data_IF_927128296617
#
_entry.id   IF_927128296617
#
_cell.length_a   1.000
_cell.length_b   1.000
_cell.length_c   1.000
_cell.angle_alpha   90.00
_cell.angle_beta   90.00
_cell.angle_gamma   90.00
#
_symmetry.space_group_name_H-M   'P 1'
#
loop_
_entity.id
_entity.type
_entity.pdbx_description
1 polymer ?
#
# COMPACT_ATOMS: atom_id res chain seq x y z
N UNK A 1 12.46 13.49 -16.04
CA UNK A 1 10.98 13.48 -15.37
C UNK A 1 10.46 12.10 -14.36
N UNK A 2 9.93 12.77 -13.69
CA UNK A 2 9.90 11.86 -11.94
C UNK A 2 8.25 11.73 -12.29
N UNK A 3 7.69 10.33 -12.22
CA UNK A 3 6.56 9.64 -11.82
C UNK A 3 6.41 9.24 -10.64
N UNK A 4 5.12 9.70 -9.57
CA UNK A 4 5.22 9.15 -8.63
C UNK A 4 3.76 8.52 -8.57
N UNK A 5 3.77 7.21 -7.85
CA UNK A 5 2.67 6.45 -7.76
C UNK A 5 2.51 6.11 -6.02
N UNK A 6 1.07 6.71 -6.29
CA UNK A 6 0.43 6.54 -4.66
C UNK A 6 -0.45 5.61 -4.89
N UNK A 7 -1.02 5.01 -3.76
CA UNK A 7 -1.78 4.12 -3.37
C UNK A 7 -2.69 4.19 -2.01
N UNK A 8 -3.99 4.39 -2.32
CA UNK A 8 -5.24 4.18 -1.63
C UNK A 8 -5.69 2.35 -1.18
N UNK A 9 -5.39 2.26 -0.04
CA UNK A 9 -5.80 1.21 -0.06
C UNK A 9 -7.51 1.08 1.01
N UNK A 10 -8.53 0.72 0.16
CA UNK A 10 -10.21 0.69 0.56
C UNK A 10 -9.70 -0.95 1.14
N UNK A 11 -11.31 -0.38 2.42
CA UNK A 11 -11.83 -1.33 2.81
C UNK A 11 -11.80 -1.77 4.36
N UNK A 12 -10.88 -0.81 4.94
CA UNK A 12 -11.29 -0.28 6.58
C UNK A 12 -11.97 0.10 7.14
N UNK A 13 -12.43 -0.09 8.66
CA UNK A 13 -13.31 0.78 9.00
C UNK A 13 -13.57 2.38 8.65
N UNK A 14 -12.88 3.18 8.89
CA UNK A 14 -12.14 4.43 8.36
C UNK A 14 -11.93 4.42 6.51
N UNK A 15 -13.01 5.22 6.64
CA UNK A 15 -13.32 5.27 5.10
C UNK A 15 -11.92 5.89 3.99
N UNK A 16 -11.53 6.19 4.74
CA UNK A 16 -10.56 7.74 4.37
C UNK A 16 -8.84 7.39 5.21
N UNK A 17 -8.09 6.62 4.21
CA UNK A 17 -6.64 6.46 4.20
C UNK A 17 -5.90 7.46 3.30
N UNK A 18 -5.22 8.24 3.78
CA UNK A 18 -4.35 9.01 3.12
C UNK A 18 -3.69 8.24 2.05
N UNK A 19 -3.53 8.46 0.44
CA UNK A 19 -2.53 8.01 -0.10
C UNK A 19 -1.27 7.89 0.27
N UNK A 20 -0.48 6.69 -0.13
CA UNK A 20 0.48 6.56 0.37
C UNK A 20 1.44 6.54 -1.05
N UNK A 21 2.41 6.79 -0.85
CA UNK A 21 3.48 6.64 -2.04
C UNK A 21 4.34 5.31 -1.62
N UNK A 22 3.74 4.35 -3.09
CA UNK A 22 4.38 3.36 -3.27
C UNK A 22 5.39 3.08 -4.19
N UNK A 23 5.65 4.11 -5.01
CA UNK A 23 7.15 3.80 -5.81
C UNK A 23 7.39 5.63 -6.40
N UNK A 24 8.43 5.49 -6.72
CA UNK A 24 8.71 6.66 -7.58
C UNK A 24 10.04 6.53 -8.65
N UNK A 25 9.61 6.77 -9.55
CA UNK A 25 10.37 6.42 -11.03
C UNK A 25 10.71 7.61 -11.81
N UNK A 26 12.23 7.59 -12.12
CA UNK A 26 13.09 8.61 -12.78
C UNK A 26 13.13 8.13 -13.96
N UNK A 27 12.60 8.59 -15.14
CA UNK A 27 13.30 8.89 -16.73
C UNK A 27 14.15 9.86 -17.03
N UNK A 28 14.83 9.45 -17.61
CA UNK A 28 15.99 10.34 -18.31
C UNK A 28 15.29 11.26 -19.76
N UNK A 29 15.03 10.24 -20.27
CA UNK A 29 14.37 11.14 -21.49
C UNK A 29 12.61 11.26 -20.94
N UNK A 30 12.84 12.90 -21.54
CA UNK A 30 11.58 13.43 -21.15
C UNK A 30 9.99 12.81 -22.06
N UNK A 31 10.37 12.04 -22.45
CA UNK A 31 9.46 11.19 -23.56
C UNK A 31 8.29 10.62 -22.98
N UNK A 32 6.89 11.21 -23.64
CA UNK A 32 5.64 10.78 -23.41
C UNK A 32 5.72 9.49 -23.67
N UNK A 33 6.34 8.93 -24.55
CA UNK A 33 5.83 7.23 -24.86
C UNK A 33 6.35 6.03 -23.70
N UNK A 34 7.09 6.58 -22.54
CA UNK A 34 8.22 6.17 -21.66
C UNK A 34 7.22 6.38 -20.38
N UNK A 35 6.00 6.95 -20.52
CA UNK A 35 4.96 7.04 -19.20
C UNK A 35 4.60 5.82 -18.74
N UNK A 36 4.72 4.42 -19.27
CA UNK A 36 3.82 3.86 -18.80
C UNK A 36 5.10 2.26 -17.67
N UNK A 37 4.85 1.80 -16.64
CA UNK A 37 5.60 1.07 -16.25
C UNK A 37 5.97 0.19 -17.01
N UNK A 38 7.33 -0.20 -17.24
CA UNK A 38 7.62 -1.35 -18.06
C UNK A 38 7.38 -2.27 -16.61
N UNK A 39 7.45 -4.10 -17.46
CA UNK A 39 7.12 -5.37 -16.70
C UNK A 39 8.08 -5.41 -15.54
N UNK A 40 9.00 -4.90 -15.33
CA UNK A 40 9.90 -5.18 -14.28
C UNK A 40 9.42 -4.04 -13.14
N UNK A 41 8.96 -3.16 -13.16
CA UNK A 41 8.66 -1.61 -12.59
C UNK A 41 7.34 -1.83 -11.85
N UNK A 42 6.18 -2.68 -13.05
CA UNK A 42 4.94 -3.38 -12.24
C UNK A 42 5.31 -4.08 -11.59
N UNK A 43 6.38 -5.33 -11.71
CA UNK A 43 6.04 -6.22 -10.69
C UNK A 43 6.57 -5.77 -9.05
N UNK A 44 7.66 -4.80 -8.95
CA UNK A 44 8.16 -4.43 -8.18
C UNK A 44 7.28 -3.12 -7.21
N UNK A 45 6.49 -2.76 -8.12
CA UNK A 45 5.16 -1.92 -7.54
C UNK A 45 4.37 -2.56 -6.87
N UNK A 46 3.94 -3.81 -7.11
CA UNK A 46 2.76 -4.93 -6.65
C UNK A 46 3.75 -5.63 -5.38
N UNK A 47 4.85 -5.69 -5.46
CA UNK A 47 5.71 -6.25 -4.15
C UNK A 47 5.45 -5.34 -3.15
N UNK A 48 5.44 -3.80 -3.26
CA UNK A 48 5.31 -3.25 -2.42
C UNK A 48 4.17 -2.73 -1.84
N UNK A 49 3.06 -2.72 -2.61
CA UNK A 49 1.67 -2.62 -2.58
C UNK A 49 1.38 -3.79 -1.91
N UNK A 50 1.79 -5.01 -2.13
CA UNK A 50 1.20 -6.07 -0.87
C UNK A 50 1.77 -6.11 0.27
N UNK A 51 2.93 -5.59 0.95
CA UNK A 51 4.08 -5.50 1.81
C UNK A 51 2.95 -4.77 2.83
N UNK A 52 2.89 -3.35 1.63
CA UNK A 52 2.06 -2.24 2.85
C UNK A 52 0.72 -3.18 3.06
N UNK A 53 -0.12 -3.55 2.30
CA UNK A 53 -1.27 -4.57 2.39
C UNK A 53 -1.51 -5.31 3.58
N UNK A 54 -0.37 -6.28 3.42
CA UNK A 54 -0.06 -7.66 4.43
C UNK A 54 0.02 -6.72 5.76
N UNK A 55 0.83 -5.56 5.93
CA UNK A 55 1.20 -4.83 7.31
C UNK A 55 0.33 -4.48 7.88
N UNK A 56 -0.72 -3.47 6.94
CA UNK A 56 -1.90 -2.85 8.23
C UNK A 56 -2.83 -4.19 8.09
N UNK A 57 -3.12 -4.70 7.04
CA UNK A 57 -4.24 -6.40 7.25
C UNK A 57 -3.40 -6.80 9.10
N UNK A 58 -2.04 -6.47 9.22
CA UNK A 58 -1.54 -7.44 10.66
C UNK A 58 -1.74 -6.71 11.78
N UNK A 59 -1.68 -5.33 11.29
CA UNK A 59 -2.02 -4.25 12.48
C UNK A 59 -3.47 -4.53 12.81
N UNK A 60 -4.14 -4.45 12.17
CA UNK A 60 -5.60 -4.80 12.29
C UNK A 60 -6.31 -5.93 13.17
N UNK A 61 -5.82 -7.43 12.44
CA UNK A 61 -5.69 -8.19 12.91
C UNK A 61 -5.20 -8.57 14.43
N UNK A 62 -3.83 -7.80 14.63
CA UNK A 62 -3.37 -7.86 16.36
C UNK A 62 -4.10 -7.18 17.43
N UNK A 63 -4.97 -6.11 16.81
CA UNK A 63 -5.80 -5.58 17.32
C UNK A 63 -7.04 -6.17 17.41
N UNK A 64 -7.73 -6.78 16.85
CA UNK A 64 -9.08 -7.79 17.03
C UNK A 64 -8.27 -8.85 17.91
N UNK A 65 -7.14 -9.29 18.01
CA UNK A 65 -6.81 -10.91 19.04
C UNK A 65 -6.21 -9.94 20.58
N UNK A 66 -6.51 -8.65 20.50
CA UNK A 66 -6.27 -8.20 21.88
C UNK A 66 -7.72 -8.27 22.91
N UNK A 67 -8.90 -8.67 22.49
CA UNK A 67 -9.54 -9.09 22.92
C UNK A 67 -9.91 -10.08 24.15
N UNK A 68 -9.70 -10.15 25.53
CA UNK A 68 -9.31 -11.15 26.31
C UNK A 68 -10.99 -12.26 25.82
N UNK A 69 -9.74 -13.07 25.78
CA UNK A 69 -10.58 -14.90 25.64
C UNK A 69 -11.79 -15.27 26.24
N UNK A 70 -11.55 -14.46 27.60
CA UNK A 70 -12.66 -14.95 28.63
C UNK A 70 -14.16 -14.34 28.76
N UNK A 71 -14.14 -12.61 28.59
CA UNK A 71 -14.89 -11.46 28.23
C UNK A 71 -15.25 -10.74 26.67
N UNK A 72 -14.38 -11.26 25.77
CA UNK A 72 -14.32 -10.42 24.96
C UNK A 72 -14.28 -8.98 24.47
N UNK A 73 -13.58 -8.62 26.07
CA UNK A 73 -13.35 -6.98 25.86
C UNK A 73 -11.48 -6.59 25.49
N UNK A 74 -11.62 -5.45 24.27
CA UNK A 74 -10.49 -5.36 23.62
C UNK A 74 -9.83 -4.34 25.26
N UNK A 75 -8.25 -5.12 25.87
CA UNK A 75 -7.75 -4.31 26.33
C UNK A 75 -6.76 -2.83 25.57
#
# INVERSE_FOLDING_TARGET
MRLIIEARLEGGETNETEPTIVAVVERKDRSVADLGLTLAEGRALLVEVQSLLVSQQTVGWMESQLACHRCGRVV
#
